data_IF_254354301800
#
_entry.id   IF_254354301800
#
_cell.length_a   1.000
_cell.length_b   1.000
_cell.length_c   1.000
_cell.angle_alpha   90.00
_cell.angle_beta   90.00
_cell.angle_gamma   90.00
#
_symmetry.space_group_name_H-M   'P 1'
#
loop_
_entity.id
_entity.type
_entity.pdbx_description
1 polymer ?
#
# COMPACT_ATOMS: atom_id res chain seq x y z
N UNK A 1 -2.27 8.43 1.92
CA UNK A 1 -1.91 8.10 0.35
C UNK A 1 -3.55 7.61 -0.13
N UNK A 2 -4.10 7.78 -1.30
CA UNK A 2 -5.32 7.88 -1.94
C UNK A 2 -5.05 6.61 -3.23
N UNK A 3 -6.16 6.16 -3.79
CA UNK A 3 -5.87 5.37 -4.93
C UNK A 3 -5.55 5.87 -5.93
N UNK A 4 -5.25 7.18 -6.41
CA UNK A 4 -4.39 8.18 -7.40
C UNK A 4 -2.70 7.55 -7.22
N UNK A 5 -2.59 8.01 -5.96
CA UNK A 5 -1.23 7.60 -5.43
C UNK A 5 -0.79 6.17 -5.85
N UNK A 6 -1.77 5.14 -5.47
CA UNK A 6 -1.39 4.09 -6.00
C UNK A 6 -1.00 3.46 -7.50
N UNK A 7 -2.20 4.12 -8.38
CA UNK A 7 -2.19 4.31 -9.46
C UNK A 7 -0.92 4.79 -10.26
N UNK A 8 -0.18 5.78 -9.49
CA UNK A 8 1.08 6.39 -10.20
C UNK A 8 2.44 5.53 -10.27
N UNK A 9 2.35 4.64 -8.72
CA UNK A 9 3.73 3.89 -8.29
C UNK A 9 3.08 2.44 -9.00
N UNK A 10 2.38 2.25 -9.46
CA UNK A 10 2.12 1.10 -10.06
C UNK A 10 3.51 0.66 -11.35
N UNK A 11 3.71 1.72 -12.70
CA UNK A 11 4.64 1.69 -13.14
C UNK A 11 6.02 1.77 -12.95
N UNK A 12 6.53 2.43 -11.39
CA UNK A 12 7.48 2.32 -10.87
C UNK A 12 7.88 1.03 -10.28
N UNK A 13 7.39 0.06 -10.23
CA UNK A 13 7.42 -0.67 -9.22
C UNK A 13 6.91 -2.19 -10.40
N UNK A 14 7.22 -1.65 -11.45
CA UNK A 14 6.91 -2.87 -13.14
C UNK A 14 8.13 -4.11 -13.13
N UNK A 15 7.59 -5.25 -12.58
CA UNK A 15 9.13 -6.25 -12.77
C UNK A 15 9.13 -7.10 -11.88
N UNK A 16 8.88 -6.10 -10.78
CA UNK A 16 8.74 -6.71 -8.90
C UNK A 16 8.60 -7.97 -8.82
N UNK A 17 8.94 -8.90 -8.17
CA UNK A 17 9.03 -10.49 -8.23
C UNK A 17 7.97 -10.17 -7.00
N UNK A 18 7.62 -9.49 -5.86
CA UNK A 18 6.82 -9.28 -4.87
C UNK A 18 6.81 -7.80 -4.45
N UNK A 19 5.54 -7.45 -3.96
CA UNK A 19 5.61 -6.33 -3.05
C UNK A 19 4.14 -6.33 -1.90
N UNK A 20 4.66 -5.16 -1.29
CA UNK A 20 4.16 -5.60 -0.12
C UNK A 20 3.27 -4.24 0.30
N UNK A 21 2.12 -4.22 0.42
CA UNK A 21 1.62 -2.79 1.02
C UNK A 21 1.41 -3.06 2.40
N UNK A 22 1.95 -2.37 3.19
CA UNK A 22 2.00 -2.19 5.03
C UNK A 22 1.33 -1.41 5.42
N UNK A 23 0.35 -1.47 6.48
CA UNK A 23 -0.38 -0.59 7.43
C UNK A 23 0.34 0.22 7.94
N UNK A 24 -0.14 1.51 8.03
CA UNK A 24 0.72 2.67 8.57
C UNK A 24 0.25 2.08 10.21
N UNK A 25 1.20 2.48 11.05
CA UNK A 25 1.17 1.83 12.77
C UNK A 25 1.45 3.56 13.44
N UNK A 26 0.52 4.45 13.81
CA UNK A 26 1.18 5.23 14.52
C UNK A 26 2.09 5.17 15.70
N UNK A 27 2.87 6.25 16.03
CA UNK A 27 3.53 5.90 17.03
C UNK A 27 4.16 7.42 17.95
N UNK A 28 4.07 7.58 18.94
CA UNK A 28 4.52 8.61 19.52
C UNK A 28 6.13 9.19 18.73
N UNK A 29 7.04 8.73 18.31
CA UNK A 29 7.55 9.12 17.45
C UNK A 29 7.82 9.75 16.17
N UNK A 30 6.55 9.79 15.72
CA UNK A 30 5.73 10.39 14.66
C UNK A 30 5.73 12.14 14.60
N UNK A 31 6.48 12.92 13.75
CA UNK A 31 6.97 13.65 14.04
C UNK A 31 4.96 14.98 14.08
N UNK A 32 4.70 14.22 13.23
CA UNK A 32 2.88 15.13 12.80
C UNK A 32 2.10 14.29 13.39
N UNK A 33 1.16 14.88 14.31
CA UNK A 33 -0.31 13.66 14.59
C UNK A 33 -1.23 14.12 13.28
N UNK A 34 -2.35 13.40 13.42
CA UNK A 34 -3.56 13.70 12.09
C UNK A 34 -3.76 12.75 10.95
N UNK A 35 -2.15 11.79 11.21
CA UNK A 35 -1.85 10.90 10.06
C UNK A 35 -2.80 9.95 10.66
N UNK A 36 -3.62 8.83 9.23
CA UNK A 36 -4.72 8.14 9.70
C UNK A 36 -3.88 7.01 9.00
N UNK A 37 -4.17 5.77 9.37
CA UNK A 37 -3.86 4.25 8.43
C UNK A 37 -5.15 4.55 7.70
N UNK A 38 -4.95 3.83 6.23
CA UNK A 38 -6.28 3.10 5.35
C UNK A 38 -6.94 2.30 6.23
N UNK A 39 -8.15 1.81 5.95
CA UNK A 39 -8.54 1.06 6.42
C UNK A 39 -8.32 -0.43 5.41
N UNK A 40 -8.87 -1.53 5.88
CA UNK A 40 -8.47 -2.86 5.10
C UNK A 40 -9.35 -2.88 3.80
N UNK A 41 -10.22 -2.35 3.73
CA UNK A 41 -10.77 -2.06 2.53
C UNK A 41 -10.47 -1.40 1.41
N UNK A 42 -9.92 -0.01 1.78
CA UNK A 42 -9.03 0.91 0.77
C UNK A 42 -7.26 -0.12 0.69
N UNK A 43 -7.25 -0.78 1.14
CA UNK A 43 -5.61 -1.69 1.57
C UNK A 43 -5.63 -2.46 0.20
N UNK A 44 -7.05 -2.89 0.39
CA UNK A 44 -7.40 -4.38 -0.89
C UNK A 44 -7.47 -3.83 -2.09
N UNK A 45 -7.80 -2.23 -2.09
CA UNK A 45 -8.36 -1.72 -3.52
C UNK A 45 -6.92 -1.29 -3.71
N UNK A 46 -6.24 -0.83 -3.26
CA UNK A 46 -5.05 -0.55 -3.34
C UNK A 46 -3.77 -1.40 -4.18
N UNK A 47 -4.12 -3.08 -3.41
CA UNK A 47 -3.47 -3.79 -4.03
C UNK A 47 -4.26 -4.24 -5.64
N UNK A 48 -4.97 -4.46 -5.61
CA UNK A 48 -5.80 -4.43 -6.72
C UNK A 48 -5.27 -3.42 -7.94
N UNK A 49 -5.41 -2.37 -7.66
CA UNK A 49 -4.78 -1.12 -8.66
C UNK A 49 -2.97 -1.81 -8.90
N UNK A 50 -2.42 -1.93 -7.86
CA UNK A 50 -1.05 -2.25 -8.33
C UNK A 50 -0.24 -3.78 -8.81
N UNK A 51 -1.55 -4.66 -8.83
CA UNK A 51 -1.29 -6.05 -9.04
C UNK A 51 -1.26 -6.40 -10.20
N UNK A 52 -1.38 -5.67 -11.30
CA UNK A 52 -0.79 -5.43 -12.67
C UNK A 52 0.87 -5.38 -13.01
N UNK A 53 1.22 -4.69 -11.98
CA UNK A 53 2.52 -4.54 -12.48
C UNK A 53 3.53 -5.08 -11.55
N UNK A 54 3.20 -5.92 -10.64
CA UNK A 54 4.49 -7.15 -10.08
C UNK A 54 3.45 -8.31 -10.02
N UNK A 55 4.67 -9.29 -9.99
CA UNK A 55 4.21 -11.18 -9.92
C UNK A 55 2.97 -11.29 -8.75
N UNK A 56 3.76 -10.57 -7.39
CA UNK A 56 2.89 -11.21 -6.21
C UNK A 56 2.46 -10.01 -5.53
N UNK A 57 1.69 -9.59 -5.32
CA UNK A 57 0.99 -8.18 -4.47
C UNK A 57 0.32 -9.17 -3.40
N UNK A 58 1.03 -8.29 -1.90
CA UNK A 58 0.52 -9.03 -0.23
C UNK A 58 -0.11 -7.85 0.54
N UNK A 59 -0.65 -7.72 1.38
CA UNK A 59 -0.40 -6.66 2.85
C UNK A 59 -0.23 -7.81 3.55
N UNK A 60 1.45 -6.61 4.13
CA UNK A 60 2.06 -7.63 5.29
C UNK A 60 1.38 -8.05 6.21
N UNK A 61 1.13 -8.94 6.80
CA UNK A 61 1.00 -9.24 8.27
C UNK A 61 -0.70 -10.29 7.95
N UNK A 62 -1.54 -9.77 6.95
CA UNK A 62 -3.23 -9.84 6.73
C UNK A 62 -2.86 -11.27 6.07
N UNK A 63 -3.81 -12.32 6.66
CA UNK A 63 -4.35 -13.34 6.23
C UNK A 63 -5.81 -12.38 5.99
#
# INVERSE_FOLDING_TARGET
HDADSFAKIGPWIKGAKRYFLQVFTDRDTVPFAGLTAPSMDELRAYVDLVRPYAADVQIRGGE
#
